data_IF_829270336887
#
_entry.id   IF_829270336887
#
_cell.length_a   1.000
_cell.length_b   1.000
_cell.length_c   1.000
_cell.angle_alpha   90.00
_cell.angle_beta   90.00
_cell.angle_gamma   90.00
#
_symmetry.space_group_name_H-M   'P 1'
#
loop_
_entity.id
_entity.type
_entity.pdbx_description
1 polymer ?
#
# COMPACT_ATOMS: atom_id res chain seq x y z
N UNK A 1 16.39 -5.33 17.70
CA UNK A 1 16.10 -3.27 17.78
C UNK A 1 14.92 -3.98 19.03
N UNK A 2 15.23 -2.98 19.82
CA UNK A 2 14.37 -2.52 21.17
C UNK A 2 12.76 -2.28 20.51
N UNK A 3 11.95 -2.78 21.23
CA UNK A 3 10.36 -2.22 20.80
C UNK A 3 10.43 -0.81 21.84
N UNK A 4 9.77 0.15 20.66
CA UNK A 4 9.55 1.17 21.47
C UNK A 4 8.42 1.62 22.31
N UNK A 5 7.49 0.65 22.49
CA UNK A 5 6.37 0.34 23.57
C UNK A 5 5.98 -0.96 23.88
N UNK A 6 4.94 -1.47 24.56
CA UNK A 6 4.45 -2.62 24.49
C UNK A 6 3.58 -2.94 23.88
N UNK A 7 3.33 -4.07 23.12
CA UNK A 7 2.91 -5.13 22.31
C UNK A 7 1.24 -4.51 22.99
N UNK A 8 0.27 -4.02 21.71
CA UNK A 8 -0.96 -3.65 22.11
C UNK A 8 -1.38 -2.34 22.76
N UNK A 9 -0.47 -1.46 22.94
CA UNK A 9 -0.59 -0.79 23.75
C UNK A 9 -0.52 1.32 23.00
N UNK A 10 0.13 1.10 21.88
CA UNK A 10 0.02 2.02 20.98
C UNK A 10 0.40 1.64 19.77
N UNK A 11 -0.43 2.17 18.27
CA UNK A 11 -0.08 2.15 17.19
C UNK A 11 1.66 2.30 16.50
N UNK A 12 1.88 2.03 16.01
CA UNK A 12 3.46 3.29 15.36
C UNK A 12 3.69 2.14 14.20
N UNK A 13 3.89 3.29 12.81
CA UNK A 13 4.22 2.49 11.34
C UNK A 13 5.57 1.93 11.73
N UNK A 14 5.91 0.58 10.75
CA UNK A 14 7.40 0.15 11.96
C UNK A 14 7.12 -1.37 10.46
N UNK A 15 8.74 -1.87 10.50
CA UNK A 15 9.38 -3.04 9.78
C UNK A 15 8.18 -4.22 10.89
N UNK A 16 6.90 -4.17 11.22
CA UNK A 16 6.51 -5.37 11.52
C UNK A 16 5.50 -5.80 10.01
N UNK A 17 5.51 -5.53 9.16
CA UNK A 17 5.08 -5.68 7.83
C UNK A 17 6.26 -6.93 7.31
N UNK A 18 7.52 -6.36 7.69
CA UNK A 18 8.96 -7.30 7.37
C UNK A 18 8.93 -8.87 8.19
N UNK A 19 8.32 -8.20 9.49
CA UNK A 19 8.09 -9.78 10.54
C UNK A 19 7.30 -10.61 9.99
N UNK A 20 6.21 -9.83 9.63
CA UNK A 20 5.00 -10.63 8.95
C UNK A 20 5.74 -11.49 7.93
N UNK A 21 6.00 -11.41 7.11
CA UNK A 21 6.85 -11.46 5.80
C UNK A 21 7.82 -12.83 6.10
N UNK A 22 8.40 -12.44 7.46
CA UNK A 22 9.44 -13.53 7.82
C UNK A 22 8.13 -14.96 8.45
N UNK A 23 7.70 -14.38 8.62
CA UNK A 23 6.68 -15.36 9.71
C UNK A 23 5.65 -16.45 8.60
N UNK A 24 5.61 -15.67 7.44
CA UNK A 24 4.87 -16.63 6.40
C UNK A 24 6.10 -17.91 5.68
N UNK A 25 7.61 -17.18 5.85
CA UNK A 25 8.74 -18.00 5.59
C UNK A 25 8.76 -19.28 5.97
N UNK A 26 8.68 -19.10 7.64
CA UNK A 26 8.95 -19.94 8.30
C UNK A 26 7.42 -21.00 8.38
N UNK A 27 6.52 -20.42 8.06
CA UNK A 27 4.87 -21.14 8.64
C UNK A 27 4.54 -21.86 7.39
N UNK A 28 5.68 -21.70 6.18
CA UNK A 28 5.19 -22.18 4.73
C UNK A 28 6.20 -22.95 4.15
N UNK A 29 7.35 -22.79 5.23
CA UNK A 29 8.71 -23.15 4.36
C UNK A 29 9.11 -22.73 3.10
N UNK A 30 8.54 -21.89 2.33
CA UNK A 30 8.58 -21.11 1.46
C UNK A 30 9.41 -20.05 1.20
N UNK A 31 10.43 -19.37 0.29
CA UNK A 31 10.70 -18.18 0.59
C UNK A 31 9.52 -17.05 0.25
N UNK A 32 9.76 -15.83 0.51
CA UNK A 32 8.28 -14.81 0.48
C UNK A 32 8.04 -13.97 -0.78
N UNK A 33 9.24 -14.69 -1.89
CA UNK A 33 8.58 -13.82 -2.92
C UNK A 33 8.19 -15.05 -3.71
N UNK A 34 8.32 -16.69 -3.48
CA UNK A 34 7.70 -17.84 -4.19
C UNK A 34 6.25 -17.85 -3.48
N UNK A 35 6.23 -17.35 -2.24
CA UNK A 35 4.36 -17.57 -1.73
C UNK A 35 3.78 -16.55 -2.19
N UNK A 36 4.05 -15.30 -2.16
CA UNK A 36 3.55 -14.16 -2.88
C UNK A 36 3.45 -14.53 -4.25
N UNK A 37 3.94 -15.54 -5.36
CA UNK A 37 4.28 -15.30 -6.80
C UNK A 37 2.93 -16.55 -6.74
N UNK A 38 2.97 -17.44 -5.89
CA UNK A 38 1.87 -18.60 -6.19
C UNK A 38 0.91 -18.49 -5.71
N UNK A 39 0.16 -17.73 -4.71
CA UNK A 39 -1.03 -17.52 -3.87
C UNK A 39 -1.60 -16.22 -4.38
N UNK A 40 -0.81 -14.80 -4.61
CA UNK A 40 -1.49 -14.52 -5.12
C UNK A 40 -0.75 -13.36 -6.78
N UNK A 41 0.39 -13.66 -6.86
CA UNK A 41 0.64 -12.51 -8.20
C UNK A 41 0.14 -13.03 -9.65
N UNK A 42 0.26 -14.73 -9.47
CA UNK A 42 -0.33 -15.80 -10.48
C UNK A 42 -1.36 -15.54 -10.45
N UNK A 43 -2.64 -16.24 -9.24
CA UNK A 43 -4.19 -16.49 -9.67
C UNK A 43 -4.39 -14.82 -10.00
N UNK A 44 -3.94 -13.47 -9.67
CA UNK A 44 -4.11 -12.40 -10.36
C UNK A 44 -3.64 -12.14 -11.57
N UNK A 45 -3.10 -12.63 -12.26
CA UNK A 45 -1.80 -12.08 -13.11
C UNK A 45 -1.22 -11.36 -13.43
N UNK A 46 -0.64 -10.47 -11.83
CA UNK A 46 0.44 -9.63 -11.90
C UNK A 46 1.66 -10.06 -12.33
N UNK A 47 1.92 -9.66 -14.16
CA UNK A 47 3.28 -10.53 -14.12
C UNK A 47 4.66 -9.65 -14.18
N UNK A 48 3.98 -8.30 -13.28
CA UNK A 48 5.54 -7.94 -13.06
C UNK A 48 5.87 -7.04 -12.16
N UNK A 49 4.95 -7.71 -11.33
CA UNK A 49 5.17 -7.19 -9.62
C UNK A 49 6.30 -8.59 -9.10
N UNK A 50 7.31 -8.39 -8.13
CA UNK A 50 8.05 -9.07 -7.75
C UNK A 50 9.23 -8.21 -6.51
N UNK A 51 10.38 -8.53 -6.11
CA UNK A 51 10.88 -7.66 -5.15
C UNK A 51 12.46 -7.90 -6.17
N UNK A 52 12.17 -7.98 -7.58
CA UNK A 52 13.20 -7.00 -8.15
C UNK A 52 12.77 -7.93 -9.91
N UNK A 53 13.32 -6.84 -10.77
CA UNK A 53 12.84 -6.16 -12.22
C UNK A 53 13.97 -7.27 -13.27
N UNK A 54 13.16 -8.60 -13.23
CA UNK A 54 14.25 -9.18 -14.40
C UNK A 54 15.16 -8.51 -15.41
N UNK A 55 16.25 -8.61 -16.00
CA UNK A 55 17.01 -7.93 -16.98
C UNK A 55 16.32 -7.95 -18.33
N UNK A 56 15.02 -9.08 -18.99
CA UNK A 56 14.70 -8.32 -19.46
C UNK A 56 13.52 -7.00 -19.89
N UNK A 57 13.20 -6.65 -18.86
CA UNK A 57 11.98 -6.18 -18.42
C UNK A 57 12.48 -4.79 -18.01
N UNK A 58 13.81 -4.34 -17.76
CA UNK A 58 14.30 -3.01 -17.14
C UNK A 58 14.00 -1.76 -17.77
N UNK A 59 14.29 -2.02 -19.24
CA UNK A 59 14.03 -1.22 -20.03
C UNK A 59 12.53 -0.09 -19.97
N UNK A 60 11.60 -0.77 -19.11
CA UNK A 60 10.08 -0.09 -18.38
C UNK A 60 10.10 0.18 -16.64
N UNK A 61 11.46 -0.20 -16.35
CA UNK A 61 11.25 0.31 -14.82
C UNK A 61 12.18 2.07 -14.85
N UNK A 62 11.02 2.81 -14.01
CA UNK A 62 11.26 4.04 -14.05
C UNK A 62 12.15 4.31 -12.70
N UNK A 63 13.14 5.31 -13.19
CA UNK A 63 14.20 5.90 -12.28
C UNK A 63 13.21 6.31 -10.80
N UNK A 64 13.99 6.68 -9.80
CA UNK A 64 13.74 7.06 -8.68
C UNK A 64 14.18 8.41 -7.81
N UNK A 65 13.02 9.78 -7.82
CA UNK A 65 14.29 10.70 -7.41
C UNK A 65 13.52 11.82 -6.15
N UNK A 66 14.61 11.84 -5.14
CA UNK A 66 14.44 13.02 -4.08
C UNK A 66 14.01 14.32 -4.49
N UNK A 67 13.22 14.86 -4.03
CA UNK A 67 12.98 16.31 -4.33
C UNK A 67 13.49 17.55 -3.36
N UNK A 68 14.13 18.95 -4.04
CA UNK A 68 14.89 19.56 -3.62
C UNK A 68 13.99 21.01 -3.33
N UNK A 69 13.82 21.60 -2.44
CA UNK A 69 13.19 22.88 -2.21
C UNK A 69 13.99 23.65 -3.56
N UNK A 70 13.42 24.73 -4.67
CA UNK A 70 14.34 25.46 -5.22
C UNK A 70 15.36 24.25 -6.29
N UNK A 71 15.52 23.80 -6.34
CA UNK A 71 16.58 23.04 -6.84
C UNK A 71 16.43 21.69 -7.43
N UNK A 72 17.02 21.05 -8.70
CA UNK A 72 16.86 20.17 -9.75
C UNK A 72 17.04 18.44 -8.29
N UNK A 73 15.80 17.89 -8.76
CA UNK A 73 15.83 16.54 -8.12
C UNK A 73 17.01 15.64 -8.08
N UNK A 74 17.09 15.12 -7.21
CA UNK A 74 18.24 13.94 -6.99
C UNK A 74 17.20 12.64 -7.41
N UNK A 75 18.71 12.05 -8.75
CA UNK A 75 18.45 10.53 -8.68
C UNK A 75 19.00 9.78 -7.55
N UNK A 76 18.34 9.14 -7.13
CA UNK A 76 18.06 8.17 -5.71
C UNK A 76 18.34 6.99 -6.26
N UNK A 77 17.40 6.21 -6.71
CA UNK A 77 17.77 5.08 -7.51
C UNK A 77 17.31 5.10 -9.20
N UNK A 78 18.52 4.54 -9.84
CA UNK A 78 18.58 4.32 -11.36
C UNK A 78 17.76 2.92 -11.93
N UNK A 79 16.75 3.11 -12.83
CA UNK A 79 16.46 1.89 -13.75
C UNK A 79 17.09 1.08 -14.24
N UNK A 80 18.34 1.42 -14.38
CA UNK A 80 19.43 0.92 -15.47
C UNK A 80 20.41 0.25 -14.51
N UNK A 81 21.16 0.68 -13.53
CA UNK A 81 21.94 0.64 -12.52
C UNK A 81 21.82 0.53 -11.15
N UNK A 82 20.05 0.53 -10.60
CA UNK A 82 19.95 0.78 -9.44
C UNK A 82 19.65 -0.80 -8.33
N UNK A 83 18.74 -0.15 -7.17
CA UNK A 83 18.72 -2.03 -6.56
C UNK A 83 18.11 -2.61 -6.94
N UNK A 84 17.06 -2.07 -7.24
CA UNK A 84 16.14 -3.25 -7.89
C UNK A 84 15.86 -3.94 -9.54
N UNK A 85 17.37 -4.25 -10.23
CA UNK A 85 17.73 -4.61 -11.11
C UNK A 85 18.37 -6.19 -10.57
N UNK A 86 18.54 -6.23 -9.42
CA UNK A 86 18.99 -7.30 -8.90
C UNK A 86 18.29 -7.92 -8.02
N UNK A 87 17.98 -9.33 -7.59
CA UNK A 87 17.52 -10.01 -6.37
C UNK A 87 18.04 -9.58 -5.35
N UNK A 88 17.07 -8.85 -4.47
CA UNK A 88 17.88 -8.08 -3.01
C UNK A 88 18.11 -9.42 -2.01
N UNK A 89 19.07 -9.04 -1.28
CA UNK A 89 19.63 -9.55 -0.12
C UNK A 89 18.34 -10.10 0.95
N UNK A 90 17.15 -9.39 0.84
CA UNK A 90 16.37 -9.44 2.17
C UNK A 90 14.80 -9.05 1.48
N UNK A 91 13.82 -9.95 1.24
CA UNK A 91 12.71 -10.08 0.77
C UNK A 91 11.70 -9.02 1.81
N UNK A 92 12.09 -7.50 1.30
CA UNK A 92 11.17 -6.51 2.67
C UNK A 92 9.81 -7.23 2.55
N UNK A 93 9.00 -7.56 3.39
CA UNK A 93 7.41 -7.54 3.18
C UNK A 93 6.92 -5.69 3.29
N UNK A 94 7.32 -5.16 4.14
CA UNK A 94 7.03 -3.81 4.15
C UNK A 94 7.16 -2.97 3.05
N UNK A 95 8.59 -2.94 2.12
CA UNK A 95 8.74 -1.73 1.11
C UNK A 95 9.24 -2.80 0.22
N UNK A 96 9.81 -3.96 -0.01
CA UNK A 96 10.59 -4.01 -1.10
C UNK A 96 10.15 -4.86 -2.98
N UNK A 97 8.37 -4.46 -2.92
CA UNK A 97 8.22 -4.83 -4.27
C UNK A 97 8.14 -3.56 -5.07
N UNK A 98 8.37 -4.01 -6.39
CA UNK A 98 8.10 -3.56 -7.70
C UNK A 98 7.03 -4.05 -8.16
N UNK A 99 6.14 -3.09 -9.01
CA UNK A 99 5.19 -3.36 -9.31
C UNK A 99 4.40 -2.58 -10.64
N UNK A 100 3.89 -2.68 -11.55
CA UNK A 100 3.15 -1.71 -12.29
C UNK A 100 1.71 -1.28 -12.68
N UNK A 101 1.01 -0.49 -13.16
CA UNK A 101 -0.34 0.14 -12.74
C UNK A 101 -1.47 -0.90 -12.72
N UNK A 102 -1.24 -2.31 -13.53
CA UNK A 102 -2.01 -3.16 -14.11
C UNK A 102 -1.88 -3.65 -13.28
N UNK A 103 -1.09 -4.67 -12.68
CA UNK A 103 -0.77 -5.09 -11.99
C UNK A 103 -1.18 -4.87 -10.46
N UNK A 104 -1.08 -3.80 -10.03
CA UNK A 104 -1.72 -3.63 -8.42
C UNK A 104 -3.28 -3.27 -8.82
N UNK A 105 -3.57 -2.96 -10.25
CA UNK A 105 -4.92 -2.04 -10.04
C UNK A 105 -5.80 -3.96 -10.02
N UNK A 106 -4.79 -4.96 -10.32
CA UNK A 106 -5.55 -6.47 -10.58
C UNK A 106 -5.89 -6.99 -8.78
N UNK A 107 -4.60 -6.39 -8.25
CA UNK A 107 -4.65 -6.35 -6.83
C UNK A 107 -6.16 -5.65 -6.02
N UNK A 108 -6.39 -4.63 -6.60
CA UNK A 108 -7.03 -3.67 -5.65
C UNK A 108 -8.79 -3.95 -6.09
N UNK A 109 -8.68 -4.47 -7.30
CA UNK A 109 -9.70 -5.42 -8.09
C UNK A 109 -10.09 -6.31 -7.13
N UNK A 110 -8.99 -7.16 -6.97
CA UNK A 110 -9.34 -8.56 -6.23
C UNK A 110 -10.18 -8.05 -4.99
N UNK A 111 -9.68 -6.80 -4.37
CA UNK A 111 -10.48 -6.50 -3.25
C UNK A 111 -11.73 -6.06 -3.02
N UNK A 112 -11.83 -5.44 -4.29
CA UNK A 112 -13.22 -4.90 -4.80
C UNK A 112 -14.13 -6.24 -4.59
N UNK A 113 -13.73 -6.73 -5.50
CA UNK A 113 -14.64 -8.04 -6.03
C UNK A 113 -14.28 -9.12 -4.61
N UNK A 114 -14.20 -8.60 -3.49
CA UNK A 114 -14.33 -9.13 -2.22
C UNK A 114 -13.42 -10.68 -1.76
N UNK A 115 -12.66 -10.37 -2.44
CA UNK A 115 -11.52 -11.73 -1.86
C UNK A 115 -11.01 -12.60 -3.64
N UNK A 116 -12.02 -12.34 -4.35
CA UNK A 116 -12.04 -12.61 -6.04
C UNK A 116 -11.90 -11.85 -7.45
N UNK A 117 -10.79 -12.02 -8.35
CA UNK A 117 -10.74 -11.50 -9.93
C UNK A 117 -11.25 -12.44 -10.36
N UNK A 118 -11.94 -12.52 -11.28
CA UNK A 118 -11.74 -13.39 -12.95
C UNK A 118 -12.10 -14.78 -12.12
N UNK A 119 -13.08 -15.29 -11.11
CA UNK A 119 -13.44 -16.49 -10.85
C UNK A 119 -12.06 -17.14 -9.82
N UNK A 120 -10.75 -16.29 -9.86
CA UNK A 120 -9.95 -17.01 -9.20
C UNK A 120 -10.20 -16.20 -7.46
N UNK A 121 -10.45 -17.16 -6.67
CA UNK A 121 -10.47 -16.73 -5.12
C UNK A 121 -8.74 -16.76 -4.65
N UNK A 122 -8.17 -15.23 -3.93
CA UNK A 122 -7.02 -15.44 -2.59
C UNK A 122 -7.61 -15.71 -1.58
N UNK A 123 -8.66 -14.39 -1.49
CA UNK A 123 -9.44 -14.38 0.09
C UNK A 123 -10.63 -14.88 0.30
N UNK A 124 -11.32 -15.61 1.51
CA UNK A 124 -12.60 -15.63 1.54
C UNK A 124 -13.22 -13.98 2.21
N UNK A 125 -14.41 -13.63 1.61
CA UNK A 125 -15.02 -13.06 1.81
C UNK A 125 -14.64 -12.26 3.14
N UNK A 126 -15.24 -13.41 4.01
CA UNK A 126 -15.03 -13.18 5.69
C UNK A 126 -13.97 -12.74 5.94
N UNK A 127 -12.51 -13.57 5.59
CA UNK A 127 -11.25 -12.70 5.76
C UNK A 127 -11.49 -11.68 5.02
N UNK A 128 -11.99 -10.89 3.84
CA UNK A 128 -12.07 -9.62 3.57
C UNK A 128 -12.60 -8.52 4.69
N UNK A 129 -13.83 -9.04 4.89
CA UNK A 129 -14.74 -8.44 5.88
C UNK A 129 -13.85 -7.92 7.35
N UNK A 130 -12.78 -8.96 7.76
CA UNK A 130 -12.09 -8.89 9.09
C UNK A 130 -11.23 -7.77 8.85
N UNK A 131 -10.37 -8.24 7.50
CA UNK A 131 -9.31 -7.22 7.40
C UNK A 131 -9.25 -6.10 6.80
N UNK A 132 -10.65 -5.18 7.14
CA UNK A 132 -11.30 -4.12 6.09
C UNK A 132 -11.63 -3.63 7.35
N UNK A 133 -11.80 -4.18 8.69
CA UNK A 133 -12.55 -3.51 9.89
C UNK A 133 -11.14 -2.89 10.38
N UNK A 134 -11.45 -1.66 11.56
CA UNK A 134 -10.81 -0.57 12.21
C UNK A 134 -10.36 -1.54 13.33
N UNK A 135 -9.16 -2.12 13.59
CA UNK A 135 -8.79 -2.96 14.80
C UNK A 135 -7.92 -2.09 15.74
N UNK A 136 -8.03 -0.50 15.57
CA UNK A 136 -7.70 -0.13 16.84
C UNK A 136 -8.81 0.07 18.11
N UNK A 137 -8.02 -0.08 19.29
CA UNK A 137 -9.03 -0.24 20.41
C UNK A 137 -9.60 0.76 20.63
N UNK A 138 -10.95 0.18 21.49
CA UNK A 138 -12.29 1.07 20.85
C UNK A 138 -12.94 1.83 19.94
N UNK A 139 -12.44 1.29 18.66
CA UNK A 139 -12.52 2.21 17.66
C UNK A 139 -12.05 3.38 17.44
N UNK A 140 -11.05 3.62 18.10
CA UNK A 140 -9.66 4.37 17.75
C UNK A 140 -9.89 5.01 16.57
N UNK A 141 -9.49 6.40 16.10
CA UNK A 141 -8.72 6.55 15.00
C UNK A 141 -7.15 6.67 15.21
N UNK A 142 -6.72 6.58 14.58
CA UNK A 142 -4.93 6.51 14.11
C UNK A 142 -4.51 8.03 15.45
N UNK A 143 -5.16 9.17 14.77
CA UNK A 143 -5.00 10.50 15.43
C UNK A 143 -4.42 10.44 16.83
N UNK A 144 -5.24 9.49 17.66
CA UNK A 144 -5.48 9.43 18.81
C UNK A 144 -5.04 8.65 19.43
N UNK A 145 -4.05 7.73 18.90
CA UNK A 145 -3.76 5.91 19.36
C UNK A 145 -1.86 5.96 18.86
N UNK A 146 -1.39 7.17 17.47
CA UNK A 146 -0.40 6.46 16.73
C UNK A 146 0.75 7.74 17.68
N UNK A 147 1.88 6.55 17.95
CA UNK A 147 3.28 6.98 18.92
C UNK A 147 4.07 7.39 17.75
N UNK A 148 4.23 8.98 17.18
CA UNK A 148 5.43 9.72 16.34
C UNK A 148 4.35 9.98 15.11
N UNK A 149 4.00 11.21 14.84
CA UNK A 149 3.91 12.18 13.95
C UNK A 149 4.23 12.09 12.55
N UNK A 150 4.34 10.80 12.16
CA UNK A 150 4.59 10.32 11.08
C UNK A 150 3.87 10.32 9.65
N UNK A 151 3.20 11.41 9.62
CA UNK A 151 2.08 11.86 8.53
C UNK A 151 1.88 12.83 7.92
N UNK A 152 1.59 12.80 6.75
CA UNK A 152 1.25 13.61 5.90
C UNK A 152 -0.13 14.22 5.93
N UNK A 153 -0.68 13.23 6.46
CA UNK A 153 -2.53 13.39 7.03
C UNK A 153 -2.93 13.36 8.40
N UNK A 154 -3.72 14.17 8.01
CA UNK A 154 -4.02 14.59 9.83
C UNK A 154 -4.46 13.32 10.82
N UNK A 155 -4.65 12.12 9.92
CA UNK A 155 -5.41 11.02 10.50
C UNK A 155 -6.40 10.81 11.28
N UNK A 156 -7.07 12.15 11.65
CA UNK A 156 -8.48 12.51 12.29
C UNK A 156 -9.29 11.61 11.51
N UNK A 157 -10.47 10.42 11.86
CA UNK A 157 -11.48 9.63 11.22
C UNK A 157 -10.62 8.88 10.58
N UNK A 158 -9.44 8.31 10.80
CA UNK A 158 -8.86 7.20 9.73
C UNK A 158 -8.63 6.51 10.78
N UNK A 159 -9.23 5.01 10.55
CA UNK A 159 -8.80 3.92 11.69
C UNK A 159 -7.75 2.91 10.64
N UNK A 160 -7.66 1.74 11.29
CA UNK A 160 -6.47 0.85 10.90
C UNK A 160 -7.11 -0.45 10.55
N UNK A 161 -6.89 -1.08 9.87
CA UNK A 161 -7.15 -2.49 9.65
C UNK A 161 -6.53 -3.35 9.59
N UNK A 162 -6.09 -4.81 9.12
CA UNK A 162 -5.13 -5.55 8.53
C UNK A 162 -4.44 -5.53 6.96
N UNK A 163 -3.74 -4.28 7.45
CA UNK A 163 -2.78 -3.86 5.97
C UNK A 163 -3.77 -2.65 5.38
N UNK A 164 -4.45 -1.78 5.79
CA UNK A 164 -5.13 -0.95 4.92
C UNK A 164 -5.49 0.10 6.50
N UNK A 165 -5.15 1.70 5.97
CA UNK A 165 -6.31 2.49 6.54
C UNK A 165 -7.27 2.77 6.40
N UNK A 166 -8.67 3.13 7.09
CA UNK A 166 -9.74 2.42 6.83
C UNK A 166 -10.44 4.20 7.16
N UNK A 167 -10.90 4.38 5.80
CA UNK A 167 -11.72 5.73 5.94
C UNK A 167 -12.89 5.63 7.46
N UNK A 168 -12.91 5.71 8.57
CA UNK A 168 -13.60 6.16 9.47
C UNK A 168 -15.14 7.07 9.57
N UNK A 169 -15.30 8.42 9.11
CA UNK A 169 -15.51 9.49 8.81
C UNK A 169 -15.25 10.73 8.07
N UNK A 170 -15.57 10.53 6.77
CA UNK A 170 -14.98 11.30 5.68
C UNK A 170 -14.99 12.85 6.47
N UNK A 171 -16.42 13.20 6.97
CA UNK A 171 -16.56 14.66 7.09
C UNK A 171 -15.39 15.37 8.53
N UNK A 172 -14.88 14.24 9.37
CA UNK A 172 -13.53 14.46 10.16
C UNK A 172 -12.16 14.28 9.19
N UNK A 173 -12.22 13.66 8.55
CA UNK A 173 -10.91 13.59 7.62
C UNK A 173 -10.98 14.51 6.75
N UNK A 174 -11.83 15.23 6.11
CA UNK A 174 -11.66 16.34 5.14
C UNK A 174 -11.49 15.98 3.80
N UNK A 175 -11.91 14.64 3.52
CA UNK A 175 -11.77 14.29 2.22
C UNK A 175 -13.40 14.28 1.69
N UNK A 176 -13.02 14.02 0.05
CA UNK A 176 -13.75 12.83 -0.26
C UNK A 176 -14.21 11.45 -0.11
N UNK A 177 -15.38 10.75 0.30
CA UNK A 177 -14.88 9.33 0.11
C UNK A 177 -15.98 8.53 0.62
N UNK A 178 -15.87 7.54 0.78
CA UNK A 178 -17.01 6.47 1.25
C UNK A 178 -16.31 6.43 2.93
N UNK A 179 -17.53 5.71 4.05
CA UNK A 179 -17.13 5.35 5.01
C UNK A 179 -16.74 3.65 4.63
N UNK A 180 -15.45 3.25 4.95
CA UNK A 180 -15.24 1.56 4.85
C UNK A 180 -14.13 1.77 3.61
N UNK A 181 -13.45 3.24 3.03
CA UNK A 181 -12.73 3.08 1.94
C UNK A 181 -11.60 2.57 2.83
N UNK A 182 -10.91 1.61 1.93
CA UNK A 182 -9.32 1.44 2.12
C UNK A 182 -8.14 2.02 1.43
N UNK A 183 -7.25 2.27 1.83
CA UNK A 183 -5.96 2.97 1.49
C UNK A 183 -4.77 2.26 2.09
N UNK A 184 -3.82 2.80 0.93
CA UNK A 184 -2.40 3.09 1.42
C UNK A 184 -1.50 3.47 0.36
N UNK A 185 -0.08 3.94 0.82
CA UNK A 185 0.83 4.08 0.02
C UNK A 185 1.92 3.99 -0.02
N UNK A 186 2.89 4.47 -0.90
CA UNK A 186 4.50 3.91 -0.63
C UNK A 186 5.27 5.29 -0.48
N UNK A 187 6.78 5.65 -0.25
CA UNK A 187 7.16 6.61 0.00
C UNK A 187 7.93 7.43 -1.30
N UNK A 188 7.45 6.72 -2.18
CA UNK A 188 7.54 7.27 -3.68
C UNK A 188 6.43 7.56 -4.14
N UNK A 189 5.89 8.13 -3.26
CA UNK A 189 4.30 9.00 -3.62
C UNK A 189 3.88 8.06 -4.42
N UNK A 190 3.76 6.58 -4.53
CA UNK A 190 2.46 5.66 -5.22
C UNK A 190 1.40 5.70 -3.65
N UNK A 191 0.04 5.65 -4.60
CA UNK A 191 -1.09 5.63 -3.73
C UNK A 191 -2.02 4.70 -4.34
N UNK A 192 -2.83 3.83 -3.37
CA UNK A 192 -4.11 3.71 -3.96
C UNK A 192 -5.31 3.64 -3.12
N UNK A 193 -6.62 3.80 -3.46
CA UNK A 193 -7.69 3.51 -2.82
C UNK A 193 -8.46 2.79 -3.04
N UNK A 194 -8.96 2.06 -2.27
CA UNK A 194 -10.43 1.43 -2.74
C UNK A 194 -11.99 1.63 -2.21
N UNK A 195 -12.76 2.20 -2.93
CA UNK A 195 -14.12 2.00 -2.43
C UNK A 195 -15.46 1.33 -2.57
N UNK A 196 -15.42 0.21 -1.65
CA UNK A 196 -16.67 -0.71 -2.35
C UNK A 196 -18.26 0.10 -1.96
N UNK A 197 -18.52 1.29 -1.60
CA UNK A 197 -19.52 1.74 -1.76
C UNK A 197 -20.09 2.41 -3.35
N UNK A 198 -18.68 2.86 -3.69
CA UNK A 198 -18.62 3.18 -5.19
C UNK A 198 -17.89 2.34 -5.92
N UNK A 199 -18.18 1.10 -5.78
CA UNK A 199 -17.35 0.07 -6.94
C UNK A 199 -16.26 0.58 -7.62
N UNK A 200 -15.24 1.75 -6.74
CA UNK A 200 -14.18 2.46 -7.56
C UNK A 200 -13.21 1.38 -7.07
N UNK A 201 -12.01 1.63 -7.36
CA UNK A 201 -10.34 1.37 -6.88
C UNK A 201 -9.78 2.13 -8.16
N UNK A 202 -8.82 3.03 -7.07
CA UNK A 202 -8.10 3.69 -7.74
C UNK A 202 -6.43 3.44 -7.37
N UNK A 203 -5.54 3.64 -8.61
CA UNK A 203 -4.14 3.72 -8.39
C UNK A 203 -3.42 4.86 -9.19
N UNK A 204 -2.39 5.07 -8.15
CA UNK A 204 -1.54 6.49 -9.12
C UNK A 204 -0.12 5.65 -8.53
N UNK A 205 0.81 6.04 -9.96
CA UNK A 205 1.94 6.03 -9.70
C UNK A 205 2.60 7.10 -9.99
N UNK A 206 3.43 7.22 -9.43
CA UNK A 206 5.11 8.05 -9.85
C UNK A 206 6.47 7.84 -9.03
N UNK A 207 6.86 8.42 -9.36
CA UNK A 207 8.44 8.14 -8.38
C UNK A 207 9.35 9.45 -7.78
N UNK A 208 8.38 10.09 -6.51
CA UNK A 208 9.33 10.91 -6.03
C UNK A 208 9.21 10.93 -4.76
N UNK A 209 10.13 10.90 -3.59
CA UNK A 209 10.21 10.97 -2.53
C UNK A 209 10.78 12.31 -2.11
N UNK A 210 9.87 12.77 -0.33
CA UNK A 210 9.31 12.54 -0.09
C UNK A 210 7.71 12.19 -0.42
N UNK A 211 7.02 11.28 -0.16
CA UNK A 211 5.54 11.28 -0.64
C UNK A 211 4.80 12.85 -0.16
N UNK A 212 5.54 13.47 0.83
CA UNK A 212 4.80 14.63 1.24
C UNK A 212 5.13 16.05 0.60
N UNK A 213 6.11 15.99 -0.57
CA UNK A 213 6.43 16.52 -1.52
C UNK A 213 5.63 17.71 -2.11
N UNK A 214 4.29 16.90 -2.55
CA UNK A 214 3.01 17.22 -2.97
C UNK A 214 1.28 16.75 -2.46
N UNK A 215 0.53 17.83 -2.50
CA UNK A 215 -0.83 17.26 -1.87
C UNK A 215 -1.24 16.41 -3.10
N UNK A 216 -0.91 15.73 -3.82
CA UNK A 216 -1.26 14.72 -4.85
C UNK A 216 -2.66 13.67 -4.77
N UNK A 217 -2.06 12.73 -3.34
CA UNK A 217 -3.20 12.09 -2.65
C UNK A 217 -4.53 13.04 -2.44
N UNK A 218 -4.86 13.91 -1.70
CA UNK A 218 -6.00 14.62 -2.08
C UNK A 218 -6.71 15.21 -2.87
N UNK A 219 -5.68 15.82 -3.69
CA UNK A 219 -6.16 16.68 -5.10
C UNK A 219 -6.54 15.82 -5.79
N UNK A 220 -5.93 14.46 -6.22
CA UNK A 220 -6.48 13.53 -6.87
C UNK A 220 -7.62 12.82 -6.47
N UNK A 221 -7.82 12.81 -5.12
CA UNK A 221 -9.06 11.69 -4.46
C UNK A 221 -10.46 13.47 -5.03
N UNK A 222 -10.10 14.03 -4.75
CA UNK A 222 -11.41 15.51 -5.16
C UNK A 222 -11.49 15.46 -6.17
N UNK A 223 -10.81 15.61 -7.21
CA UNK A 223 -10.72 15.38 -8.39
C UNK A 223 -11.69 14.07 -8.90
N UNK A 224 -11.72 13.08 -8.67
CA UNK A 224 -12.05 11.51 -9.02
C UNK A 224 -13.31 11.41 -8.73
N UNK A 225 -13.51 11.83 -7.10
CA UNK A 225 -14.58 12.11 -6.71
C UNK A 225 -15.94 13.00 -7.31
N UNK A 226 -15.57 13.76 -7.28
CA UNK A 226 -16.20 15.00 -8.46
C UNK A 226 -16.54 14.39 -10.11
N UNK A 227 -16.01 13.33 -10.37
CA UNK A 227 -16.20 13.29 -11.86
C UNK A 227 -16.97 11.94 -11.60
N UNK A 228 -17.70 11.38 -10.48
CA UNK A 228 -18.71 10.68 -10.48
C UNK A 228 -19.97 11.16 -10.81
N UNK A 229 -20.94 10.45 -11.89
CA UNK A 229 -22.08 10.89 -12.25
C UNK A 229 -23.19 10.12 -11.57
N UNK A 230 -24.43 10.61 -11.17
CA UNK A 230 -25.74 9.83 -10.98
C UNK A 230 -25.90 9.05 -11.71
#
# INVERSE_FOLDING_TARGET
MPLEFSPGTAWNYSVSTDVCGYLIEVLTGKSLDRFLEEEIFQPLRMLDTGFYVPSLKTQRLSSNYEYREGKEPILIDDAHSGSYINPPTLLSGGGGLVSTLDDYMAFCKMILGRGSLEGHRVLSRKTLDLMSSNHLTNGKDLRSCAYGRWSETSYTGVGFGLGFSVLLDPAASQVSGSKGELAWGGAASTAFWIDPLEDMAVVFMTQLIPSSTYNVRRELRSLVYSALSD
#
